data_IF_733827176228
#
_entry.id   IF_733827176228
#
_cell.length_a   1.000
_cell.length_b   1.000
_cell.length_c   1.000
_cell.angle_alpha   90.00
_cell.angle_beta   90.00
_cell.angle_gamma   90.00
#
_symmetry.space_group_name_H-M   'P 1'
#
loop_
_entity.id
_entity.type
_entity.pdbx_description
1 polymer ?
#
# COMPACT_ATOMS: atom_id res chain seq x y z
N UNK A 1 0.67 7.30 -5.34
CA UNK A 1 0.81 8.82 -4.55
C UNK A 1 -0.54 8.31 -3.59
N UNK A 2 -1.66 8.66 -4.52
CA UNK A 2 -3.30 8.53 -3.26
C UNK A 2 -3.48 7.04 -2.67
N UNK A 3 -2.06 6.32 -2.64
CA UNK A 3 -3.12 5.01 -2.06
C UNK A 3 -2.10 5.42 -0.97
N UNK A 4 -0.53 5.75 -0.91
CA UNK A 4 0.47 6.15 0.37
C UNK A 4 0.07 6.99 0.95
N UNK A 5 -0.59 7.96 0.67
CA UNK A 5 -1.77 9.23 1.70
C UNK A 5 -2.84 8.62 2.12
N UNK A 6 -3.77 7.77 1.60
CA UNK A 6 -4.42 7.59 2.16
C UNK A 6 -4.37 6.86 3.09
N UNK A 7 -3.25 5.43 3.13
CA UNK A 7 -2.81 4.78 3.99
C UNK A 7 -1.82 5.39 5.29
N UNK A 8 -1.37 6.48 4.81
CA UNK A 8 -0.58 7.10 5.93
C UNK A 8 -1.83 8.22 6.81
N UNK A 9 -3.11 8.30 6.37
CA UNK A 9 -3.68 9.27 6.78
C UNK A 9 -4.50 7.80 7.60
N UNK A 10 -5.08 6.65 7.41
CA UNK A 10 -5.63 5.84 8.24
C UNK A 10 -5.48 5.21 8.87
N UNK A 11 -3.80 4.77 8.78
CA UNK A 11 -2.91 4.31 10.04
C UNK A 11 -2.35 5.04 11.15
N UNK A 12 -2.14 6.48 10.44
CA UNK A 12 -1.77 7.53 11.27
C UNK A 12 -2.92 7.72 12.69
N UNK A 13 -4.32 7.82 12.30
CA UNK A 13 -5.33 8.43 12.79
C UNK A 13 -5.51 7.26 13.11
N UNK A 14 -5.69 5.63 13.08
CA UNK A 14 -5.67 4.41 13.60
C UNK A 14 -5.14 4.25 14.31
N UNK A 15 -3.81 4.65 14.48
CA UNK A 15 -3.08 4.44 15.80
C UNK A 15 -3.43 5.19 16.84
N UNK A 16 -3.82 6.85 16.24
CA UNK A 16 -3.35 8.20 17.43
C UNK A 16 -5.10 6.99 18.28
N UNK A 17 -6.35 6.84 17.52
CA UNK A 17 -7.68 7.16 18.06
C UNK A 17 -7.80 5.38 18.59
N UNK A 18 -6.58 4.43 18.43
CA UNK A 18 -7.28 3.55 19.00
C UNK A 18 -8.29 2.75 18.06
N UNK A 19 -8.81 3.32 17.26
CA UNK A 19 -10.00 2.41 16.52
C UNK A 19 -9.33 2.15 14.84
N UNK A 20 -10.64 1.51 13.96
CA UNK A 20 -9.57 0.20 13.19
C UNK A 20 -10.92 1.10 12.06
N UNK A 21 -11.99 2.19 12.35
CA UNK A 21 -13.62 2.37 11.84
C UNK A 21 -13.20 3.21 10.40
N UNK A 22 -11.59 4.31 10.35
CA UNK A 22 -11.61 5.02 9.39
C UNK A 22 -10.98 4.66 7.98
N UNK A 23 -12.14 5.06 7.39
CA UNK A 23 -11.86 4.27 5.86
C UNK A 23 -11.89 5.64 5.05
N UNK A 24 -10.94 5.41 4.22
CA UNK A 24 -10.41 6.72 3.32
C UNK A 24 -11.20 6.70 1.95
N UNK A 25 -11.53 7.67 1.28
CA UNK A 25 -12.20 8.02 0.02
C UNK A 25 -11.39 6.87 -0.85
N UNK A 26 -10.37 6.49 -0.92
CA UNK A 26 -9.75 5.47 -1.76
C UNK A 26 -10.51 3.73 -1.85
N UNK A 27 -10.45 3.20 -0.28
CA UNK A 27 -10.79 2.03 -0.16
C UNK A 27 -12.40 2.25 -0.44
N UNK A 28 -13.14 3.54 0.12
CA UNK A 28 -14.55 3.31 -0.48
C UNK A 28 -15.02 3.70 -1.62
N UNK A 29 -13.85 3.67 -2.50
CA UNK A 29 -13.68 3.54 -4.06
C UNK A 29 -14.10 1.98 -4.57
N UNK A 30 -13.17 1.18 -3.92
CA UNK A 30 -13.12 0.25 -3.85
C UNK A 30 -14.50 -0.74 -3.55
N UNK A 31 -15.07 -0.59 -2.42
CA UNK A 31 -16.53 -0.84 -2.29
C UNK A 31 -17.72 -0.72 -2.82
N UNK A 32 -17.40 0.77 -3.50
CA UNK A 32 -18.41 0.93 -4.11
C UNK A 32 -18.31 0.42 -5.52
N UNK A 33 -17.55 0.28 -6.29
CA UNK A 33 -16.98 -0.40 -7.73
C UNK A 33 -17.33 -2.24 -7.18
N UNK A 34 -17.13 -3.04 -5.88
CA UNK A 34 -17.98 -3.97 -5.77
C UNK A 34 -19.22 -4.17 -5.88
N UNK A 35 -19.93 -3.25 -5.01
CA UNK A 35 -21.28 -2.44 -5.06
C UNK A 35 -21.64 -3.31 -6.52
N UNK A 36 -21.35 -2.40 -7.52
CA UNK A 36 -21.57 -1.85 -8.84
C UNK A 36 -21.53 -3.15 -9.61
N UNK A 37 -20.40 -4.01 -9.48
CA UNK A 37 -20.75 -5.40 -9.92
C UNK A 37 -21.20 -6.70 -9.13
N UNK A 38 -22.47 -6.33 -7.78
CA UNK A 38 -23.04 -7.55 -7.18
C UNK A 38 -22.15 -8.13 -6.44
N UNK A 39 -21.19 -7.15 -5.85
CA UNK A 39 -20.35 -7.71 -4.24
C UNK A 39 -20.18 -7.02 -3.25
N UNK A 40 -20.09 -7.38 -2.23
CA UNK A 40 -20.10 -6.49 -0.86
C UNK A 40 -18.76 -5.61 -0.81
N UNK A 41 -18.83 -4.91 0.49
CA UNK A 41 -18.37 -4.61 1.10
C UNK A 41 -16.98 -5.24 1.53
N UNK A 42 -17.21 -6.68 2.05
CA UNK A 42 -15.96 -7.14 2.28
C UNK A 42 -15.37 -7.50 0.97
N UNK A 43 -15.39 -7.50 -0.25
CA UNK A 43 -14.60 -7.94 -1.52
C UNK A 43 -14.01 -6.27 -1.79
N UNK A 44 -14.52 -5.49 -1.76
CA UNK A 44 -14.02 -4.21 -1.81
C UNK A 44 -12.27 -3.97 -0.62
N UNK A 45 -12.72 -4.40 0.47
CA UNK A 45 -11.76 -4.53 1.55
C UNK A 45 -10.66 -4.69 1.37
N UNK A 46 -11.29 -6.92 0.34
CA UNK A 46 -9.98 -7.78 0.03
C UNK A 46 -9.27 -7.17 -0.88
N UNK A 47 -9.80 -6.63 -2.06
CA UNK A 47 -9.04 -6.00 -3.34
C UNK A 47 -8.56 -4.72 -3.01
N UNK A 48 -9.07 -3.82 -2.03
CA UNK A 48 -8.08 -3.04 -2.19
C UNK A 48 -6.93 -2.97 -1.37
N UNK A 49 -6.60 -3.85 -0.37
CA UNK A 49 -5.48 -4.42 0.83
C UNK A 49 -4.82 -4.97 -0.24
N UNK A 50 -5.25 -6.01 -0.80
CA UNK A 50 -4.65 -6.76 -2.07
C UNK A 50 -3.52 -6.15 -3.18
N UNK A 51 -4.51 -4.86 -3.74
CA UNK A 51 -3.76 -4.08 -4.69
C UNK A 51 -2.56 -3.17 -3.69
N UNK A 52 -2.88 -2.41 -2.31
CA UNK A 52 -2.41 -1.87 -1.55
C UNK A 52 -0.76 -2.71 -1.53
N UNK A 53 -0.82 -3.93 -0.94
CA UNK A 53 0.00 -4.07 -0.51
C UNK A 53 1.07 -4.78 -1.91
N UNK A 54 0.44 -5.40 -2.91
CA UNK A 54 1.03 -5.77 -4.48
C UNK A 54 1.46 -4.36 -4.77
N UNK A 55 1.52 -3.01 -4.36
CA UNK A 55 1.81 -1.42 -5.12
C UNK A 55 3.12 -1.62 -4.44
N UNK A 56 3.02 -2.06 -2.50
CA UNK A 56 4.29 -2.02 -1.76
C UNK A 56 5.48 -2.93 -1.89
N UNK A 57 4.91 -4.24 -2.56
CA UNK A 57 6.12 -5.21 -2.88
C UNK A 57 6.56 -4.93 -4.54
N UNK A 58 5.71 -4.54 -4.89
CA UNK A 58 6.21 -3.74 -6.65
C UNK A 58 6.95 -2.62 -6.40
N UNK A 59 6.90 -1.80 -5.35
CA UNK A 59 7.76 -0.47 -4.85
C UNK A 59 8.98 -0.36 -4.42
N UNK A 60 9.18 -1.75 -4.01
CA UNK A 60 10.32 -1.92 -3.06
C UNK A 60 10.99 -2.89 -4.24
N UNK A 61 10.71 -3.82 -5.14
CA UNK A 61 11.21 -4.38 -5.77
C UNK A 61 11.41 -4.04 -6.98
N UNK A 62 10.50 -2.91 -7.57
CA UNK A 62 11.32 -2.39 -9.12
C UNK A 62 12.54 -1.61 -8.82
N UNK A 63 13.32 -1.81 -10.11
CA UNK A 63 14.36 -1.29 -10.58
C UNK A 63 14.28 0.59 -10.40
N UNK A 64 15.06 1.09 -10.15
CA UNK A 64 15.01 2.62 -9.98
C UNK A 64 16.73 3.43 -10.18
N UNK A 65 16.45 4.34 -11.30
CA UNK A 65 17.71 4.93 -11.57
C UNK A 65 18.65 5.04 -10.18
N UNK A 66 20.13 5.18 -10.01
CA UNK A 66 20.84 5.87 -8.72
C UNK A 66 20.75 7.03 -8.73
N UNK A 67 20.58 7.81 -7.62
CA UNK A 67 20.64 9.22 -7.81
C UNK A 67 21.72 10.21 -8.22
N UNK A 68 23.05 9.35 -8.63
CA UNK A 68 23.91 9.86 -9.10
C UNK A 68 24.50 9.39 -10.44
N UNK A 69 23.80 8.63 -10.93
CA UNK A 69 23.78 7.96 -12.01
C UNK A 69 24.00 8.64 -13.29
N UNK A 70 24.97 8.67 -14.12
CA UNK A 70 25.49 9.75 -14.91
C UNK A 70 25.58 8.85 -16.82
N UNK A 71 25.11 9.10 -17.74
CA UNK A 71 24.89 8.59 -18.74
C UNK A 71 25.64 9.39 -20.11
N UNK A 72 26.42 8.54 -20.99
CA UNK A 72 26.66 9.32 -22.26
C UNK A 72 25.42 9.33 -23.01
N UNK A 73 25.09 8.29 -23.32
CA UNK A 73 23.80 8.16 -24.55
C UNK A 73 22.85 7.62 -23.99
N UNK A 74 22.60 6.62 -23.09
CA UNK A 74 21.64 5.73 -22.25
C UNK A 74 22.35 5.30 -21.35
N UNK A 75 21.13 4.72 -20.23
CA UNK A 75 21.45 3.78 -18.80
C UNK A 75 21.93 2.65 -19.24
N UNK A 76 22.53 2.10 -18.42
CA UNK A 76 22.47 0.43 -18.56
C UNK A 76 22.17 -0.39 -17.00
N UNK A 77 22.17 -1.15 -17.37
CA UNK A 77 21.19 -1.82 -16.12
C UNK A 77 22.57 -1.90 -14.54
N UNK A 78 23.38 -1.65 -14.58
CA UNK A 78 24.14 -1.39 -13.98
C UNK A 78 23.86 -0.20 -13.55
N UNK A 79 23.34 0.81 -13.72
CA UNK A 79 22.50 2.13 -13.57
C UNK A 79 21.92 2.15 -12.58
N UNK A 80 20.66 1.19 -12.12
CA UNK A 80 19.96 0.84 -11.58
C UNK A 80 20.15 0.32 -10.11
N UNK A 81 19.38 0.55 -9.10
CA UNK A 81 19.23 -0.14 -8.16
C UNK A 81 17.86 -0.39 -7.75
N UNK A 82 17.53 -1.63 -6.84
CA UNK A 82 16.23 -2.17 -6.32
C UNK A 82 15.35 -0.77 -5.58
N UNK A 83 14.35 -0.56 -5.92
CA UNK A 83 13.78 0.50 -4.84
C UNK A 83 14.36 0.85 -3.25
N UNK A 84 14.19 -0.54 -2.72
CA UNK A 84 14.42 -0.63 -1.28
C UNK A 84 15.87 0.17 -1.05
N UNK A 85 16.49 0.04 -2.03
CA UNK A 85 17.96 0.35 -2.17
C UNK A 85 18.27 1.62 -1.95
N UNK A 86 17.42 2.68 -2.90
CA UNK A 86 17.22 3.65 -2.80
C UNK A 86 16.10 4.58 -1.67
N UNK A 87 15.73 4.16 -1.06
CA UNK A 87 14.93 4.04 -0.07
C UNK A 87 15.07 4.81 1.45
N UNK A 88 14.81 5.67 1.54
CA UNK A 88 15.33 5.71 3.10
C UNK A 88 14.99 4.88 4.49
N UNK A 89 15.89 4.65 5.34
CA UNK A 89 15.15 3.82 6.56
C UNK A 89 13.44 4.45 7.22
N UNK A 90 13.63 5.28 7.17
CA UNK A 90 12.47 5.55 7.96
C UNK A 90 11.34 5.37 6.82
N UNK A 91 11.27 5.82 5.20
CA UNK A 91 10.64 5.06 4.43
C UNK A 91 10.36 3.87 4.48
N UNK A 92 11.25 2.74 4.75
CA UNK A 92 11.06 1.62 4.69
C UNK A 92 10.49 1.30 6.00
N UNK A 93 10.71 1.57 7.07
CA UNK A 93 9.80 1.84 8.76
C UNK A 93 8.25 1.55 8.46
N UNK A 94 8.50 2.93 7.76
CA UNK A 94 6.44 3.47 7.87
C UNK A 94 5.79 2.84 6.47
N UNK A 95 6.58 2.11 4.92
CA UNK A 95 6.00 1.08 4.50
C UNK A 95 5.37 -0.07 4.84
N UNK A 96 6.86 -0.56 6.32
CA UNK A 96 6.33 -2.00 6.51
C UNK A 96 5.05 -1.87 7.69
N UNK A 97 5.31 -0.84 9.25
CA UNK A 97 4.37 -0.44 9.56
C UNK A 97 3.11 -0.58 8.87
N UNK A 98 2.69 0.33 7.84
CA UNK A 98 1.78 0.24 7.13
C UNK A 98 1.17 -0.60 6.44
N UNK A 99 2.41 -1.90 6.05
CA UNK A 99 1.60 -2.73 5.48
C UNK A 99 0.56 -3.88 6.43
N UNK A 100 1.94 -4.03 7.47
CA UNK A 100 1.48 -5.00 9.14
C UNK A 100 -0.09 -4.36 9.24
N UNK A 101 -0.56 -3.11 9.37
CA UNK A 101 -1.70 -2.34 10.15
C UNK A 101 -2.61 -3.33 8.64
N UNK A 102 -2.40 -3.06 7.35
CA UNK A 102 -3.23 -3.12 6.64
C UNK A 102 -3.30 -5.23 6.35
N UNK A 103 -2.54 -5.91 6.29
CA UNK A 103 -2.82 -7.33 6.79
C UNK A 103 -3.62 -7.75 8.12
N UNK A 104 -3.58 -6.77 9.24
CA UNK A 104 -4.48 -7.02 10.68
C UNK A 104 -5.93 -6.29 10.01
N UNK A 105 -6.15 -5.47 9.24
CA UNK A 105 -7.50 -5.59 8.66
C UNK A 105 -7.95 -6.34 8.12
N UNK A 106 -7.39 -7.00 7.13
CA UNK A 106 -7.46 -7.65 6.22
C UNK A 106 -8.13 -8.65 7.08
N UNK A 107 -7.00 -9.49 7.93
CA UNK A 107 -7.43 -10.61 8.72
C UNK A 107 -8.97 -10.75 9.52
N UNK A 108 -9.06 -9.27 9.80
CA UNK A 108 -10.06 -8.75 10.84
C UNK A 108 -11.66 -9.24 9.91
N UNK A 109 -11.64 -8.10 8.57
CA UNK A 109 -12.66 -8.52 7.98
C UNK A 109 -12.81 -9.96 7.37
N UNK A 110 -11.67 -11.11 7.23
CA UNK A 110 -11.93 -12.15 6.64
C UNK A 110 -12.38 -12.88 7.95
N UNK A 111 -12.23 -12.82 9.24
CA UNK A 111 -12.72 -13.33 10.82
C UNK A 111 -13.92 -12.91 10.75
N UNK A 112 -14.32 -11.67 10.36
CA UNK A 112 -16.19 -10.96 10.57
C UNK A 112 -16.84 -11.36 9.61
N UNK A 113 -16.28 -12.03 8.44
CA UNK A 113 -17.12 -12.73 7.39
C UNK A 113 -17.47 -13.80 7.63
N UNK A 114 -16.29 -14.90 8.08
CA UNK A 114 -16.64 -15.85 8.14
C UNK A 114 -17.76 -16.20 9.56
N UNK A 115 -18.06 -15.32 10.29
CA UNK A 115 -19.23 -15.58 11.43
C UNK A 115 -20.86 -15.48 10.59
#
# INVERSE_FOLDING_TARGET
MAHGANNTYENGRNLWEGRSDIQGPVRKGYQEAAKLIGRGAFEGNMAYGAVDLGLSVYGLGRLVLKPDAWRLFRYVRTDYVRGYSSSSKTALLFEGLSDAATLGTLHQEVKNNDK
#
